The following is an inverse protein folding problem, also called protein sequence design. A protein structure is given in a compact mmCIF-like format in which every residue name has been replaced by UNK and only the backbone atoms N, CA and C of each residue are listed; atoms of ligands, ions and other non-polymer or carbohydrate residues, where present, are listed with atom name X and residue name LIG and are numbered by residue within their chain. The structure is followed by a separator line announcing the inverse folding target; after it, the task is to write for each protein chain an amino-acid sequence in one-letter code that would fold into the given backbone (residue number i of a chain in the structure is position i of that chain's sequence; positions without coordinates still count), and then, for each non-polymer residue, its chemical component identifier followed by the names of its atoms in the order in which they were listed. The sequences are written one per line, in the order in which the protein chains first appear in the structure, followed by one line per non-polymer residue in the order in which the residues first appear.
data_IF_114576380190
#
_entry.id   IF_114576380190
#
_cell.length_a   1.000
_cell.length_b   1.000
_cell.length_c   1.000
_cell.angle_alpha   90.00
_cell.angle_beta   90.00
_cell.angle_gamma   90.00
#
_symmetry.space_group_name_H-M   'P 1'
#
loop_
_entity.id
_entity.type
_entity.pdbx_description
1 polymer ?
#
# COMPACT_ATOMS: atom_id res chain seq x y z
N UNK A 1 11.22 16.07 6.38
CA UNK A 1 12.11 16.08 4.58
C UNK A 1 12.57 14.86 4.19
N UNK A 2 12.54 13.57 4.96
CA UNK A 2 12.58 11.82 4.83
C UNK A 2 11.66 11.48 4.10
N UNK A 3 10.20 11.47 4.70
CA UNK A 3 8.52 11.01 3.80
C UNK A 3 8.21 11.37 2.65
N UNK A 4 8.74 11.57 1.85
CA UNK A 4 9.15 11.51 0.46
C UNK A 4 9.30 10.23 -0.27
N UNK A 5 10.10 9.44 0.28
CA UNK A 5 11.01 8.17 -0.52
C UNK A 5 9.60 7.38 -0.64
N UNK A 6 9.35 6.73 -1.86
CA UNK A 6 7.96 5.73 -2.48
C UNK A 6 6.79 6.89 -2.64
N UNK A 7 6.80 8.00 -1.85
CA UNK A 7 5.46 8.65 -1.51
C UNK A 7 4.93 9.74 -3.50
N UNK A 8 3.80 9.02 -3.97
CA UNK A 8 3.53 9.53 -5.18
C UNK A 8 3.17 10.85 -4.12
N UNK A 9 3.14 12.53 -4.73
CA UNK A 9 2.62 13.53 -4.74
C UNK A 9 2.67 14.74 -5.69
N UNK A 10 1.61 15.39 -5.89
CA UNK A 10 1.46 16.64 -6.97
C UNK A 10 2.26 17.01 -6.69
N UNK A 11 3.05 17.50 -7.77
CA UNK A 11 4.00 18.41 -8.01
C UNK A 11 3.56 19.80 -7.21
N UNK A 12 2.73 20.52 -7.44
CA UNK A 12 2.22 21.79 -6.79
C UNK A 12 1.67 21.74 -5.31
N UNK A 13 1.84 20.61 -4.87
CA UNK A 13 1.98 20.63 -3.52
C UNK A 13 3.88 20.35 -2.78
N UNK A 14 4.49 20.53 -3.55
CA UNK A 14 6.14 21.06 -2.93
C UNK A 14 6.84 21.20 -2.59
N UNK A 15 7.71 21.70 -1.62
CA UNK A 15 8.56 22.87 -1.56
C UNK A 15 9.70 23.00 -2.70
N UNK A 16 9.75 24.45 -3.41
CA UNK A 16 10.89 23.90 -4.43
C UNK A 16 12.18 23.67 -4.21
N UNK A 17 12.34 23.70 -2.98
CA UNK A 17 13.76 23.16 -2.21
C UNK A 17 14.33 21.70 -2.72
N UNK A 18 13.20 21.09 -2.98
CA UNK A 18 13.08 19.90 -3.33
C UNK A 18 13.16 19.11 -4.64
N UNK A 19 13.00 20.06 -5.24
CA UNK A 19 12.68 19.85 -7.55
C UNK A 19 13.74 19.25 -7.41
N UNK A 20 15.00 19.15 -7.18
CA UNK A 20 16.48 18.71 -7.90
C UNK A 20 16.55 17.46 -8.10
N UNK A 21 16.03 16.79 -6.85
CA UNK A 21 15.89 15.31 -6.76
C UNK A 21 14.96 14.46 -6.66
N UNK A 22 13.92 15.00 -7.68
CA UNK A 22 12.38 14.09 -7.73
C UNK A 22 12.82 13.77 -9.32
N UNK A 23 11.75 12.93 -9.12
CA UNK A 23 11.31 11.67 -10.02
C UNK A 23 10.00 11.33 -10.58
N UNK A 24 9.61 12.02 -11.67
CA UNK A 24 8.18 13.16 -12.50
C UNK A 24 7.64 11.74 -13.01
N UNK A 25 6.83 11.68 -12.58
CA UNK A 25 5.17 10.89 -13.35
C UNK A 25 4.37 11.22 -14.18
N UNK A 26 3.76 10.98 -15.10
CA UNK A 26 2.36 11.40 -15.72
C UNK A 26 1.40 11.37 -14.42
N UNK A 27 0.24 11.97 -14.35
CA UNK A 27 -0.76 11.49 -13.52
C UNK A 27 -2.17 10.74 -14.04
N UNK A 28 -1.90 11.02 -15.41
CA UNK A 28 -3.04 10.10 -16.11
C UNK A 28 -2.05 9.00 -17.72
N UNK A 29 -2.54 8.03 -17.71
CA UNK A 29 -1.74 7.21 -18.70
C UNK A 29 -3.16 6.99 -20.07
N UNK A 30 -2.97 7.44 -21.48
CA UNK A 30 -4.06 7.00 -21.81
C UNK A 30 -3.60 5.49 -22.11
N UNK A 31 -5.27 4.66 -22.04
CA UNK A 31 -5.34 3.24 -22.06
C UNK A 31 -5.79 3.12 -24.26
N UNK A 32 -6.56 4.11 -24.31
CA UNK A 32 -7.06 3.98 -25.65
C UNK A 32 -7.88 5.34 -26.14
N UNK A 33 -7.98 5.59 -26.97
CA UNK A 33 -8.64 6.59 -27.95
C UNK A 33 -10.25 7.79 -26.70
N UNK A 34 -10.45 6.74 -26.16
CA UNK A 34 -11.64 7.19 -25.64
C UNK A 34 -11.75 6.83 -24.25
N UNK A 35 -10.28 6.06 -23.30
CA UNK A 35 -10.09 5.81 -21.99
C UNK A 35 -8.85 6.71 -21.26
N UNK A 36 -8.87 6.98 -20.39
CA UNK A 36 -7.83 7.18 -19.33
C UNK A 36 -7.66 6.90 -18.33
N UNK A 37 -6.52 6.16 -17.37
CA UNK A 37 -5.94 5.57 -16.29
C UNK A 37 -5.37 6.54 -15.85
N UNK A 38 -6.10 6.69 -13.84
CA UNK A 38 -5.50 7.39 -13.06
C UNK A 38 -4.22 6.36 -12.95
N UNK A 39 -3.26 7.18 -12.92
CA UNK A 39 -1.68 6.91 -11.78
C UNK A 39 -1.82 6.73 -10.44
N UNK A 40 -2.81 7.44 -9.98
CA UNK A 40 -3.07 7.55 -8.26
C UNK A 40 -3.93 6.02 -7.72
N UNK A 41 -4.77 5.67 -8.09
CA UNK A 41 -5.92 4.83 -7.92
C UNK A 41 -5.85 3.63 -8.88
N UNK A 42 -5.78 4.02 -10.20
CA UNK A 42 -5.26 2.77 -11.42
C UNK A 42 -7.08 2.84 -11.69
N UNK A 43 -8.07 3.28 -11.65
CA UNK A 43 -9.29 3.30 -12.20
C UNK A 43 -9.32 3.91 -13.34
N UNK A 44 -9.97 3.33 -14.35
CA UNK A 44 -10.03 3.95 -15.67
C UNK A 44 -10.97 4.65 -16.39
N UNK A 45 -10.57 6.19 -16.54
CA UNK A 45 -12.17 6.71 -16.54
C UNK A 45 -12.48 7.27 -18.21
N UNK A 46 -13.44 7.05 -18.24
CA UNK A 46 -13.62 7.69 -19.88
C UNK A 46 -13.40 9.51 -20.31
N UNK A 47 -12.71 9.71 -21.33
CA UNK A 47 -12.23 11.03 -21.95
C UNK A 47 -13.78 11.77 -22.25
N UNK A 48 -14.85 11.60 -22.55
CA UNK A 48 -16.20 12.47 -22.77
C UNK A 48 -16.33 12.45 -21.32
N UNK A 49 -17.00 11.68 -20.50
CA UNK A 49 -17.25 12.25 -18.89
C UNK A 49 -16.19 12.98 -18.06
N UNK A 50 -15.34 12.47 -18.17
CA UNK A 50 -14.24 12.71 -17.08
C UNK A 50 -13.43 14.09 -18.05
N UNK A 51 -14.13 15.40 -18.68
CA UNK A 51 -13.52 16.24 -19.42
C UNK A 51 -13.46 17.55 -18.55
N UNK A 52 -13.15 18.50 -18.44
CA UNK A 52 -13.06 19.79 -17.56
C UNK A 52 -13.02 20.85 -19.07
N UNK A 53 -13.36 21.64 -18.98
CA UNK A 53 -13.23 23.10 -19.79
C UNK A 53 -11.98 23.54 -20.60
N UNK A 54 -10.70 23.68 -19.56
CA UNK A 54 -9.73 23.60 -20.25
C UNK A 54 -8.87 22.31 -20.91
N UNK A 55 -10.03 21.25 -21.40
CA UNK A 55 -9.84 20.72 -22.55
C UNK A 55 -8.62 19.37 -21.61
N UNK A 56 -8.24 19.45 -19.99
CA UNK A 56 -8.25 18.41 -19.55
C UNK A 56 -8.90 17.35 -18.96
N UNK A 57 -8.28 16.18 -18.40
CA UNK A 57 -9.31 15.05 -17.43
C UNK A 57 -9.34 14.59 -16.36
N UNK A 58 -10.17 14.69 -15.74
CA UNK A 58 -9.75 14.10 -14.42
C UNK A 58 -9.95 13.15 -13.70
N UNK A 59 -10.13 12.39 -12.75
CA UNK A 59 -10.45 11.21 -12.22
C UNK A 59 -11.66 11.25 -10.85
N UNK A 60 -12.66 10.93 -11.27
CA UNK A 60 -13.87 11.23 -10.24
C UNK A 60 -14.03 10.18 -9.26
N UNK A 61 -13.20 9.37 -9.37
CA UNK A 61 -12.96 7.87 -7.56
C UNK A 61 -11.74 8.88 -7.03
N UNK A 62 -11.05 9.67 -7.76
CA UNK A 62 -10.08 10.20 -6.81
C UNK A 62 -10.44 11.83 -6.22
N UNK A 63 -11.77 12.42 -6.37
CA UNK A 63 -12.17 13.66 -5.89
C UNK A 63 -12.06 14.11 -4.38
N UNK A 64 -12.75 12.65 -3.78
CA UNK A 64 -12.57 12.86 -2.18
C UNK A 64 -11.03 13.17 -1.36
N UNK A 65 -10.47 12.60 -1.96
CA UNK A 65 -9.04 12.58 -1.78
C UNK A 65 -8.11 13.76 -2.01
N UNK A 66 -8.53 14.95 -3.09
CA UNK A 66 -7.81 15.89 -3.43
C UNK A 66 -8.20 15.31 -5.60
N UNK A 67 -8.62 16.24 -5.76
CA UNK A 67 -9.24 15.76 -7.09
C UNK A 67 -7.29 15.78 -8.51
N UNK A 68 -7.24 14.83 -9.06
CA UNK A 68 -6.02 14.59 -10.20
C UNK A 68 -6.51 14.66 -11.33
N UNK A 69 -5.73 14.90 -12.13
CA UNK A 69 -5.73 16.16 -13.65
C UNK A 69 -5.01 15.64 -14.38
N UNK A 70 -4.96 15.67 -15.59
CA UNK A 70 -3.94 15.01 -16.69
C UNK A 70 -2.81 16.19 -17.10
N UNK A 71 -3.18 17.32 -16.93
CA UNK A 71 -2.27 18.15 -16.61
C UNK A 71 -1.38 18.52 -15.55
N UNK A 72 -1.41 17.93 -14.56
CA UNK A 72 -0.79 18.14 -13.42
C UNK A 72 0.72 16.71 -13.36
N UNK A 73 1.36 16.86 -12.76
CA UNK A 73 2.52 15.44 -12.52
C UNK A 73 2.28 15.34 -11.11
N UNK A 74 2.43 13.90 -11.64
CA UNK A 74 3.04 13.28 -10.11
C UNK A 74 4.76 13.39 -9.64
N UNK A 75 5.06 13.89 -8.33
CA UNK A 75 6.64 13.27 -8.13
C UNK A 75 6.79 12.39 -7.66
N UNK A 76 7.84 11.93 -6.59
CA UNK A 76 8.42 11.33 -5.55
C UNK A 76 10.05 11.15 -5.44
N UNK A 77 10.61 11.27 -4.31
CA UNK A 77 11.85 10.59 -4.26
C UNK A 77 12.02 8.83 -4.49
N UNK A 78 12.92 8.69 -5.37
CA UNK A 78 13.33 7.40 -5.60
C UNK A 78 13.24 6.59 -4.16
N UNK A 79 12.70 5.16 -4.12
CA UNK A 79 12.44 4.28 -3.21
C UNK A 79 13.91 4.09 -2.22
N UNK A 80 14.01 4.17 -1.38
CA UNK A 80 15.30 3.28 -0.81
C UNK A 80 15.25 2.04 -0.85
N UNK A 81 16.73 1.13 -1.67
CA UNK A 81 16.63 -0.11 -1.83
C UNK A 81 16.00 -1.04 -0.27
N UNK A 82 15.01 -1.71 -0.26
CA UNK A 82 14.94 -2.91 1.15
C UNK A 82 16.22 -3.21 1.25
N UNK A 83 16.34 -3.16 2.56
CA UNK A 83 17.50 -4.04 3.26
C UNK A 83 17.18 -4.78 4.45
N UNK A 84 17.53 -6.15 4.13
CA UNK A 84 17.08 -6.80 5.60
C UNK A 84 17.86 -6.02 7.15
N UNK A 85 16.82 -6.24 8.71
CA UNK A 85 17.07 -5.75 9.34
C UNK A 85 16.93 -6.42 10.58
N UNK A 86 16.96 -6.31 11.12
CA UNK A 86 16.60 -6.98 12.98
C UNK A 86 15.36 -6.79 13.13
N UNK A 87 14.26 -7.26 13.47
CA UNK A 87 12.81 -6.81 13.61
C UNK A 87 12.84 -7.94 15.09
N UNK A 88 12.53 -7.13 15.92
CA UNK A 88 11.92 -7.06 17.21
C UNK A 88 10.67 -8.33 17.55
N UNK A 89 10.40 -9.26 17.70
CA UNK A 89 9.55 -9.90 17.76
C UNK A 89 9.01 -10.58 18.72
N UNK A 90 7.58 -9.94 19.89
CA UNK A 90 7.50 -10.63 21.30
C UNK A 90 6.22 -11.30 21.63
N UNK A 91 5.79 -12.37 21.13
CA UNK A 91 4.72 -12.97 21.37
C UNK A 91 5.02 -14.55 21.71
N UNK A 92 4.14 -14.67 23.04
CA UNK A 92 4.45 -15.53 24.11
C UNK A 92 3.03 -16.87 23.93
N UNK A 93 2.13 -16.72 22.62
CA UNK A 93 1.17 -17.19 22.73
C UNK A 93 1.39 -18.63 21.46
N UNK A 94 0.41 -19.66 21.84
CA UNK A 94 0.71 -20.99 21.45
C UNK A 94 -0.28 -20.88 20.05
N UNK A 95 0.38 -21.23 18.95
CA UNK A 95 -0.61 -21.65 17.59
C UNK A 95 -0.93 -22.83 17.85
N UNK A 96 -2.34 -23.15 17.43
CA UNK A 96 -2.92 -24.34 17.51
C UNK A 96 -2.41 -25.28 15.81
N UNK A 97 -2.42 -26.58 16.05
CA UNK A 97 -1.84 -27.34 14.79
C UNK A 97 -2.35 -26.51 13.27
N UNK A 98 -3.68 -25.95 13.55
CA UNK A 98 -4.15 -25.84 12.42
C UNK A 98 -3.77 -24.43 11.66
N UNK A 99 -3.98 -23.61 12.59
CA UNK A 99 -2.90 -22.02 13.03
C UNK A 99 -1.17 -22.05 12.29
N UNK A 100 -0.93 -23.46 12.58
CA UNK A 100 0.61 -23.22 12.79
C UNK A 100 0.63 -23.87 11.09
N UNK A 101 0.76 -24.80 10.48
CA UNK A 101 -0.03 -25.10 9.15
C UNK A 101 -0.50 -24.02 8.31
N UNK A 102 -1.44 -23.27 8.74
CA UNK A 102 -1.38 -22.15 7.74
C UNK A 102 -0.51 -21.24 8.21
N UNK A 103 0.24 -20.81 9.10
CA UNK A 103 1.09 -19.60 9.21
C UNK A 103 2.46 -20.02 8.44
N UNK A 104 3.04 -21.46 8.50
CA UNK A 104 3.73 -21.93 7.66
C UNK A 104 3.69 -21.77 6.50
N UNK A 105 2.35 -21.69 5.40
CA UNK A 105 2.08 -22.35 4.26
C UNK A 105 2.11 -20.19 3.85
N UNK A 106 1.65 -19.49 5.02
CA UNK A 106 1.82 -18.12 4.32
C UNK A 106 2.93 -17.56 4.16
N UNK A 107 3.86 -18.15 4.98
CA UNK A 107 5.60 -17.47 5.15
C UNK A 107 6.21 -18.63 3.77
N UNK A 108 5.56 -19.34 3.38
CA UNK A 108 6.12 -20.54 1.73
C UNK A 108 5.35 -19.13 0.92
N UNK A 109 4.17 -19.21 0.60
CA UNK A 109 3.09 -18.42 -0.27
C UNK A 109 4.46 -16.96 -0.58
N UNK A 110 4.58 -16.03 0.69
CA UNK A 110 5.24 -15.28 0.59
C UNK A 110 6.78 -14.87 -0.25
N UNK A 111 7.14 -15.84 -0.11
CA UNK A 111 8.41 -15.87 -0.33
C UNK A 111 8.61 -16.36 -2.05
N UNK A 112 7.63 -17.10 -2.45
CA UNK A 112 7.19 -17.12 -4.03
C UNK A 112 6.31 -16.04 -4.48
N UNK A 113 5.62 -15.19 -3.65
CA UNK A 113 5.01 -13.78 -4.09
C UNK A 113 3.92 -14.13 -4.90
N UNK A 114 3.01 -15.27 -4.06
CA UNK A 114 1.79 -15.66 -4.41
C UNK A 114 0.37 -14.89 -3.63
N UNK A 115 -0.48 -15.16 -4.30
CA UNK A 115 -2.25 -14.91 -3.31
C UNK A 115 -2.07 -16.01 -2.44
N UNK A 116 -2.91 -15.52 -1.32
CA UNK A 116 -3.26 -16.61 -0.65
C UNK A 116 -4.44 -16.09 0.16
N UNK A 117 -5.44 -17.02 0.01
CA UNK A 117 -6.72 -16.93 0.97
C UNK A 117 -7.03 -18.14 2.21
N UNK A 118 -7.08 -16.89 3.26
CA UNK A 118 -7.19 -17.83 4.66
C UNK A 118 -8.94 -18.11 5.09
N UNK A 119 -8.96 -19.57 5.00
CA UNK A 119 -10.71 -19.77 4.92
C UNK A 119 -11.00 -19.51 6.47
N UNK A 120 -11.27 -18.91 7.60
CA UNK A 120 -11.57 -19.16 9.24
C UNK A 120 -12.75 -18.61 9.60
N UNK A 121 -13.15 -19.28 10.39
CA UNK A 121 -14.45 -18.72 11.34
C UNK A 121 -14.45 -17.79 12.04
N UNK A 122 -14.65 -16.75 12.55
CA UNK A 122 -14.61 -15.54 13.79
C UNK A 122 -14.45 -16.42 14.98
N UNK A 123 -13.13 -15.32 15.90
CA UNK A 123 -12.54 -16.10 17.10
C UNK A 123 -11.08 -17.29 16.41
N UNK A 124 -11.20 -17.44 15.15
CA UNK A 124 -9.92 -18.84 14.70
C UNK A 124 -8.57 -17.88 15.11
N UNK A 125 -8.36 -16.89 15.62
CA UNK A 125 -6.98 -16.60 15.74
C UNK A 125 -6.15 -16.24 14.54
N UNK A 126 -7.08 -15.17 13.77
CA UNK A 126 -6.76 -14.66 12.13
C UNK A 126 -5.51 -14.36 12.02
N UNK A 127 -5.62 -12.94 13.08
CA UNK A 127 -4.11 -11.82 12.91
C UNK A 127 -2.99 -13.16 13.71
N UNK A 128 -3.27 -13.99 14.71
CA UNK A 128 -1.94 -14.64 15.29
C UNK A 128 -1.35 -15.61 14.11
N UNK A 129 -2.37 -15.74 13.23
CA UNK A 129 -1.73 -16.98 11.99
C UNK A 129 -0.39 -16.10 11.54
N UNK A 130 -0.81 -14.70 11.08
CA UNK A 130 -0.24 -13.35 10.48
C UNK A 130 1.17 -13.39 11.06
N UNK A 131 1.60 -13.69 11.99
CA UNK A 131 2.74 -12.82 13.09
C UNK A 131 3.55 -13.74 11.95
N UNK A 132 4.00 -14.66 11.81
CA UNK A 132 5.23 -15.88 11.66
C UNK A 132 5.24 -14.54 10.05
N UNK A 133 4.54 -14.67 9.29
CA UNK A 133 5.28 -14.36 7.90
C UNK A 133 5.32 -12.52 7.83
N UNK A 134 4.47 -11.85 8.75
CA UNK A 134 5.10 -10.45 9.10
C UNK A 134 6.14 -10.82 9.49
N UNK A 135 6.82 -11.30 10.73
CA UNK A 135 8.13 -10.92 11.22
C UNK A 135 9.43 -11.33 10.09
N UNK A 136 9.06 -12.12 9.36
CA UNK A 136 9.85 -12.62 8.33
C UNK A 136 10.05 -11.83 7.11
N UNK A 137 9.09 -11.20 6.56
CA UNK A 137 9.24 -10.12 5.50
C UNK A 137 9.72 -8.99 5.83
N UNK A 138 9.31 -9.00 7.13
CA UNK A 138 10.01 -7.46 7.56
C UNK A 138 11.52 -7.47 7.99
N UNK A 139 12.18 -8.79 8.68
CA UNK A 139 13.46 -8.98 8.71
C UNK A 139 13.91 -9.04 6.88
N UNK A 140 13.57 -9.78 5.76
CA UNK A 140 13.91 -9.51 4.81
C UNK A 140 13.99 -8.25 3.94
N UNK A 141 13.53 -7.04 4.88
CA UNK A 141 13.64 -5.24 4.96
C UNK A 141 12.40 -5.23 3.72
N UNK A 142 11.24 -6.38 4.16
CA UNK A 142 10.10 -6.07 2.87
C UNK A 142 9.31 -4.58 3.39
N UNK A 143 8.13 -4.07 2.97
CA UNK A 143 7.31 -3.55 3.58
C UNK A 143 5.80 -4.33 3.82
N UNK A 144 5.02 -3.77 4.68
CA UNK A 144 4.07 -4.48 5.27
C UNK A 144 2.59 -3.58 5.11
N UNK A 145 1.56 -3.81 4.65
CA UNK A 145 0.38 -2.93 4.60
C UNK A 145 -0.63 -3.96 5.22
N UNK A 146 -1.42 -3.84 6.57
CA UNK A 146 -2.29 -4.98 6.82
C UNK A 146 -3.88 -3.59 6.77
N UNK A 147 -4.53 -4.34 6.03
CA UNK A 147 -5.63 -3.59 6.00
C UNK A 147 -7.20 -3.75 6.81
N UNK A 148 -7.95 -3.28 6.77
CA UNK A 148 -9.41 -3.64 7.39
C UNK A 148 -10.83 -2.46 6.76
N UNK A 149 -11.71 -2.99 6.26
CA UNK A 149 -12.45 -1.69 5.53
C UNK A 149 -13.50 -1.34 6.71
N UNK A 150 -13.00 -1.90 8.01
CA UNK A 150 -13.69 -1.16 8.73
C UNK A 150 -12.44 -0.27 9.62
N UNK A 151 -12.52 0.76 10.50
CA UNK A 151 -11.74 1.46 11.32
C UNK A 151 -11.55 1.11 12.60
N UNK A 152 -12.75 0.85 13.32
CA UNK A 152 -12.64 0.30 14.20
C UNK A 152 -11.82 -1.29 14.91
N UNK A 153 -11.70 -1.87 13.40
CA UNK A 153 -10.88 -3.17 13.64
C UNK A 153 -9.16 -2.79 13.37
N UNK A 154 -9.35 -2.07 13.01
CA UNK A 154 -7.61 -1.22 12.48
C UNK A 154 -7.52 0.04 13.96
N UNK A 155 -8.30 0.17 14.93
CA UNK A 155 -7.92 0.63 16.08
C UNK A 155 -7.81 -0.04 17.40
N UNK A 156 -8.40 -1.63 16.80
CA UNK A 156 -8.13 -2.84 18.05
C UNK A 156 -6.82 -3.45 17.47
N UNK A 157 -6.50 -3.58 16.26
CA UNK A 157 -5.46 -4.33 15.54
C UNK A 157 -3.83 -3.97 16.44
N UNK A 158 -3.98 -1.95 16.09
CA UNK A 158 -2.92 -1.17 16.34
C UNK A 158 -1.87 -1.67 17.60
N UNK A 159 -2.68 -1.54 18.67
CA UNK A 159 -1.88 -1.87 19.89
C UNK A 159 -1.29 -3.52 20.31
N UNK A 160 -2.78 -4.19 19.37
CA UNK A 160 -1.86 -5.66 19.30
C UNK A 160 -0.60 -6.19 18.55
N UNK A 161 -0.55 -5.48 17.10
CA UNK A 161 0.62 -5.34 16.56
C UNK A 161 2.00 -4.74 17.33
N UNK A 162 1.69 -3.43 17.96
CA UNK A 162 2.72 -3.27 18.38
C UNK A 162 3.25 -3.85 19.79
N UNK A 163 2.43 -4.39 20.25
CA UNK A 163 2.79 -5.31 21.09
C UNK A 163 3.67 -6.10 20.80
N UNK A 164 3.47 -7.11 19.90
CA UNK A 164 4.08 -7.96 19.08
C UNK A 164 5.70 -7.74 18.58
N UNK A 165 5.76 -6.33 17.97
CA UNK A 165 6.41 -5.70 17.05
C UNK A 165 6.87 -4.59 17.51
N UNK A 166 7.25 -4.36 18.78
CA UNK A 166 7.72 -2.89 19.59
C UNK A 166 9.00 -2.04 18.78
#
# INVERSE_FOLDING_TARGET
MEDLHGRKIIIEETEPSIQTKLVYLPTMLERSPLTIQCQRCGEVVSKKENRLAINAYYCHACIQLGRVTSCQKFCHLPERPNSPRTVFFEWSGQLTKGQQAISVELCETAKIRENRLVWAVTGAGKTEMLFAVLHQTLQEGGRIALASPRVDVCLELFPRIQAVFP
#
